data_IF_034248619614
#
_entry.id   IF_034248619614
#
_cell.length_a   1.000
_cell.length_b   1.000
_cell.length_c   1.000
_cell.angle_alpha   90.00
_cell.angle_beta   90.00
_cell.angle_gamma   90.00
#
_symmetry.space_group_name_H-M   'P 1'
#
loop_
_entity.id
_entity.type
_entity.pdbx_description
1 polymer ?
#
# COMPACT_ATOMS: atom_id res chain seq x y z
N UNK A 1 -6.72 -15.63 -31.33
CA UNK A 1 -7.51 -14.69 -32.06
C UNK A 1 -7.99 -14.03 -30.79
N UNK A 2 -8.82 -14.23 -30.02
CA UNK A 2 -9.19 -13.63 -29.02
C UNK A 2 -8.33 -12.49 -28.12
N UNK A 3 -7.21 -12.95 -27.78
CA UNK A 3 -5.86 -12.59 -26.96
C UNK A 3 -5.25 -11.55 -27.78
N UNK A 4 -5.25 -11.10 -29.09
CA UNK A 4 -4.27 -10.62 -29.95
C UNK A 4 -4.95 -8.96 -30.18
N UNK A 5 -6.37 -9.58 -30.23
CA UNK A 5 -7.51 -8.27 -29.95
C UNK A 5 -7.50 -7.49 -28.63
N UNK A 6 -7.00 -8.46 -27.26
CA UNK A 6 -7.36 -7.25 -26.52
C UNK A 6 -6.21 -6.55 -26.32
N UNK A 7 -4.73 -6.89 -26.46
CA UNK A 7 -3.65 -6.58 -26.22
C UNK A 7 -3.61 -5.18 -27.58
N UNK A 8 -4.21 -5.17 -29.08
CA UNK A 8 -4.60 -4.29 -29.61
C UNK A 8 -5.50 -3.31 -29.59
N UNK A 9 -6.45 -3.51 -28.53
CA UNK A 9 -7.60 -2.62 -28.26
C UNK A 9 -7.18 -2.11 -26.74
N UNK A 10 -6.47 -2.64 -26.07
CA UNK A 10 -6.07 -2.05 -24.63
C UNK A 10 -5.42 -0.96 -25.16
N UNK A 11 -4.62 -0.84 -25.87
CA UNK A 11 -3.64 0.30 -26.55
C UNK A 11 -4.18 1.28 -27.11
N UNK A 12 -5.75 0.79 -28.17
CA UNK A 12 -6.65 2.30 -28.36
C UNK A 12 -7.37 2.39 -27.12
N UNK A 13 -7.62 2.08 -26.52
CA UNK A 13 -8.47 2.38 -25.25
C UNK A 13 -7.75 3.44 -24.24
N UNK A 14 -6.45 3.14 -24.15
CA UNK A 14 -6.06 4.53 -23.45
C UNK A 14 -6.23 5.88 -23.99
N UNK A 15 -6.50 5.49 -25.16
CA UNK A 15 -6.36 7.04 -25.89
C UNK A 15 -7.66 7.76 -26.14
N UNK A 16 -8.59 6.79 -26.38
CA UNK A 16 -10.21 7.49 -25.92
C UNK A 16 -11.21 6.50 -25.17
N UNK A 17 -12.44 7.66 -25.12
CA UNK A 17 -13.59 7.07 -24.43
C UNK A 17 -14.38 6.43 -25.16
N UNK A 18 -14.61 5.32 -25.64
CA UNK A 18 -15.55 4.75 -26.59
C UNK A 18 -16.23 3.47 -26.24
N UNK A 19 -17.57 3.92 -25.11
CA UNK A 19 -18.21 3.47 -24.57
C UNK A 19 -19.32 2.40 -25.15
N UNK A 20 -19.05 1.63 -26.10
CA UNK A 20 -19.84 1.10 -26.77
C UNK A 20 -18.57 -0.47 -26.97
N UNK A 21 -17.74 -0.06 -27.63
CA UNK A 21 -16.22 -0.95 -27.30
C UNK A 21 -15.59 -1.26 -26.59
N UNK A 22 -15.88 -0.62 -25.15
CA UNK A 22 -15.78 -1.56 -23.88
C UNK A 22 -17.12 -2.23 -23.32
N UNK A 23 -18.30 -1.59 -23.84
CA UNK A 23 -19.28 -2.86 -23.26
C UNK A 23 -18.94 -4.06 -23.48
N UNK A 24 -19.12 -4.09 -25.67
CA UNK A 24 -18.52 -5.42 -26.02
C UNK A 24 -17.19 -6.11 -25.37
N UNK A 25 -16.13 -5.60 -25.07
CA UNK A 25 -14.66 -6.34 -24.44
C UNK A 25 -15.14 -6.37 -23.11
N UNK A 26 -16.08 -5.38 -22.66
CA UNK A 26 -16.44 -6.29 -20.90
C UNK A 26 -17.47 -7.38 -20.67
N UNK A 27 -18.15 -7.55 -22.28
CA UNK A 27 -19.49 -8.58 -22.26
C UNK A 27 -18.49 -9.77 -22.51
N UNK A 28 -17.09 -9.90 -23.46
CA UNK A 28 -17.21 -11.14 -24.26
C UNK A 28 -15.54 -11.77 -23.53
N UNK A 29 -14.89 -10.91 -23.12
CA UNK A 29 -13.74 -11.28 -22.48
C UNK A 29 -13.65 -12.02 -21.03
N UNK A 30 -12.89 -12.81 -20.72
CA UNK A 30 -13.32 -13.59 -19.60
C UNK A 30 -11.47 -13.97 -19.06
N UNK A 31 -10.48 -13.20 -19.64
CA UNK A 31 -8.89 -13.10 -19.69
C UNK A 31 -8.90 -12.31 -18.47
N UNK A 32 -8.54 -13.22 -17.55
CA UNK A 32 -8.24 -12.45 -15.93
C UNK A 32 -6.94 -12.00 -15.73
N UNK A 33 -5.65 -12.53 -16.05
CA UNK A 33 -4.44 -11.98 -16.53
C UNK A 33 -4.41 -10.36 -17.62
N UNK A 34 -5.35 -10.38 -18.36
CA UNK A 34 -5.69 -9.33 -19.24
C UNK A 34 -6.11 -8.74 -18.17
N UNK A 35 -7.07 -8.64 -17.76
CA UNK A 35 -7.79 -7.79 -16.98
C UNK A 35 -7.11 -7.27 -15.74
N UNK A 36 -6.13 -8.35 -14.93
CA UNK A 36 -5.40 -7.34 -14.19
C UNK A 36 -4.51 -6.69 -14.55
N UNK A 37 -3.75 -6.84 -15.69
CA UNK A 37 -2.84 -5.98 -16.59
C UNK A 37 -3.57 -4.72 -17.17
N UNK A 38 -4.68 -4.52 -17.78
CA UNK A 38 -5.21 -3.24 -17.71
C UNK A 38 -5.57 -2.44 -16.53
N UNK A 39 -5.85 -3.24 -15.25
CA UNK A 39 -6.17 -2.61 -14.50
C UNK A 39 -4.97 -2.44 -13.79
N UNK A 40 -4.05 -2.69 -13.55
CA UNK A 40 -2.48 -1.92 -12.96
C UNK A 40 -2.49 -0.86 -13.93
N UNK A 41 -2.49 -0.44 -15.39
CA UNK A 41 -2.15 0.06 -16.18
C UNK A 41 -3.29 1.43 -15.51
N UNK A 42 -4.03 0.99 -15.60
CA UNK A 42 -5.29 2.42 -14.90
C UNK A 42 -4.83 3.19 -13.74
N UNK A 43 -4.70 1.95 -12.76
CA UNK A 43 -3.89 2.25 -11.20
C UNK A 43 -2.72 2.86 -11.60
N UNK A 44 -1.72 2.70 -12.47
CA UNK A 44 -0.58 3.62 -12.80
C UNK A 44 -0.96 5.16 -13.13
N UNK A 45 -2.06 5.06 -13.83
CA UNK A 45 -2.35 6.46 -14.14
C UNK A 45 -3.04 7.23 -13.90
N UNK A 46 -3.86 6.14 -12.46
CA UNK A 46 -4.23 7.32 -11.54
C UNK A 46 -3.59 7.64 -10.30
N UNK A 47 -2.04 6.89 -9.94
CA UNK A 47 -0.74 7.34 -9.70
C UNK A 47 -0.47 8.68 -10.24
N UNK A 48 0.02 8.71 -11.76
CA UNK A 48 0.20 9.65 -12.44
C UNK A 48 -0.11 11.11 -12.28
N UNK A 49 -1.52 11.10 -11.90
CA UNK A 49 -2.32 12.38 -11.39
C UNK A 49 -1.50 13.01 -10.36
N UNK A 50 -0.93 12.44 -9.62
CA UNK A 50 -0.46 12.87 -7.81
C UNK A 50 0.57 13.47 -8.49
N UNK A 51 0.77 14.39 -9.48
CA UNK A 51 2.25 14.84 -9.75
C UNK A 51 2.32 16.67 -10.06
N UNK A 52 1.31 17.18 -9.02
CA UNK A 52 0.72 18.48 -9.03
C UNK A 52 2.65 19.45 -8.54
N UNK A 53 2.53 19.95 -9.55
CA UNK A 53 4.04 20.78 -9.55
C UNK A 53 3.39 22.14 -8.77
N UNK A 54 2.34 22.74 -9.02
CA UNK A 54 1.71 23.83 -8.67
C UNK A 54 0.45 23.55 -7.98
N UNK A 55 0.09 24.20 -6.87
CA UNK A 55 -1.29 24.24 -6.59
C UNK A 55 -2.29 24.98 -7.49
N UNK A 56 -3.21 23.46 -7.67
CA UNK A 56 -4.07 23.87 -8.98
C UNK A 56 -5.48 23.33 -8.92
N UNK A 57 -6.38 23.64 -9.31
CA UNK A 57 -7.34 22.74 -9.14
C UNK A 57 -7.36 21.68 -10.10
N UNK A 58 -7.78 20.75 -9.16
CA UNK A 58 -7.83 19.03 -9.04
C UNK A 58 -8.77 18.80 -10.36
N UNK A 59 -9.09 18.01 -11.36
CA UNK A 59 -9.83 17.17 -11.73
C UNK A 59 -10.37 15.63 -10.88
N UNK A 60 -10.97 15.63 -10.07
CA UNK A 60 -11.00 15.07 -8.84
C UNK A 60 -12.33 13.66 -9.74
N UNK A 61 -13.23 14.33 -10.26
CA UNK A 61 -14.30 13.53 -11.43
C UNK A 61 -12.99 12.91 -12.32
N UNK A 62 -12.12 12.98 -13.33
CA UNK A 62 -11.24 12.22 -14.25
C UNK A 62 -10.51 11.45 -13.42
N UNK A 63 -9.95 11.57 -11.96
CA UNK A 63 -9.10 10.87 -10.98
C UNK A 63 -9.68 9.55 -10.73
N UNK A 64 -10.94 9.76 -9.99
CA UNK A 64 -12.31 8.68 -9.60
C UNK A 64 -12.48 8.09 -10.53
N UNK A 65 -12.93 8.44 -12.24
CA UNK A 65 -13.36 7.87 -13.06
C UNK A 65 -11.93 6.84 -13.63
N UNK A 66 -10.45 6.96 -13.15
CA UNK A 66 -9.62 6.65 -13.54
C UNK A 66 -9.69 5.29 -13.01
N UNK A 67 -9.75 5.10 -11.04
CA UNK A 67 -9.29 4.49 -10.56
C UNK A 67 -10.54 3.40 -10.47
N UNK A 68 -12.26 3.91 -10.33
CA UNK A 68 -13.21 3.16 -10.92
C UNK A 68 -12.78 2.27 -11.71
N UNK A 69 -12.48 2.37 -12.97
CA UNK A 69 -11.30 1.32 -14.06
C UNK A 69 -11.02 0.56 -13.57
N UNK A 70 -9.94 0.44 -12.82
CA UNK A 70 -8.91 -0.17 -12.47
C UNK A 70 -9.34 -1.21 -11.68
N UNK A 71 -10.93 -0.87 -10.43
CA UNK A 71 -11.39 -1.44 -9.68
C UNK A 71 -12.19 -2.69 -10.31
N UNK A 72 -12.85 -2.39 -11.41
CA UNK A 72 -13.73 -2.83 -12.08
C UNK A 72 -12.93 -4.20 -12.78
N UNK A 73 -11.66 -3.50 -13.52
CA UNK A 73 -10.87 -4.29 -13.85
C UNK A 73 -10.33 -5.67 -13.24
N UNK A 74 -9.92 -5.08 -11.47
CA UNK A 74 -9.39 -5.82 -10.78
C UNK A 74 -10.61 -6.83 -10.16
N UNK A 75 -11.54 -6.35 -10.18
CA UNK A 75 -12.81 -7.44 -9.87
C UNK A 75 -13.45 -8.39 -10.66
N UNK A 76 -12.83 -8.15 -12.18
CA UNK A 76 -13.26 -9.58 -13.23
C UNK A 76 -11.88 -10.18 -13.20
N UNK A 77 -10.65 -9.66 -13.18
CA UNK A 77 -9.39 -10.54 -12.94
C UNK A 77 -9.49 -11.52 -12.22
N UNK A 78 -10.48 -10.94 -10.90
CA UNK A 78 -10.25 -12.12 -9.10
C UNK A 78 -11.60 -13.18 -9.57
N UNK A 79 -12.64 -12.93 -10.35
CA UNK A 79 -13.58 -13.52 -11.06
C UNK A 79 -13.35 -14.67 -11.87
N UNK A 80 -12.34 -14.12 -12.68
CA UNK A 80 -11.98 -15.05 -13.81
C UNK A 80 -11.06 -16.11 -13.87
N UNK A 81 -9.96 -15.65 -13.03
CA UNK A 81 -8.72 -16.34 -12.33
C UNK A 81 -8.74 -17.21 -11.02
N UNK A 82 -10.21 -17.07 -10.38
CA UNK A 82 -10.26 -17.76 -8.91
C UNK A 82 -9.16 -19.02 -8.85
N UNK A 83 -8.90 -18.77 -7.92
CA UNK A 83 -8.10 -20.47 -6.99
C UNK A 83 -6.14 -19.62 -7.46
N UNK A 84 -6.21 -18.48 -8.26
CA UNK A 84 -4.97 -18.37 -8.85
C UNK A 84 -4.49 -17.18 -8.28
N UNK A 85 -2.66 -17.28 -8.22
CA UNK A 85 -1.70 -16.24 -8.34
C UNK A 85 -2.61 -15.05 -8.70
N UNK A 86 -3.18 -14.44 -10.06
CA UNK A 86 -3.90 -13.73 -10.50
C UNK A 86 -5.11 -12.98 -9.96
N UNK A 87 -5.93 -14.04 -8.86
CA UNK A 87 -7.40 -13.46 -8.45
C UNK A 87 -6.10 -13.00 -7.47
N UNK A 88 -5.05 -13.44 -6.82
CA UNK A 88 -4.63 -12.67 -4.76
C UNK A 88 -4.29 -11.41 -6.03
N UNK A 89 -2.98 -11.49 -6.61
CA UNK A 89 -3.06 -9.94 -6.81
C UNK A 89 -3.80 -9.12 -7.29
N UNK A 90 -5.00 -9.40 -8.24
CA UNK A 90 -6.34 -9.02 -8.11
C UNK A 90 -7.18 -8.14 -7.13
N UNK A 91 -7.06 -8.94 -6.18
CA UNK A 91 -7.47 -8.79 -4.51
C UNK A 91 -7.07 -7.77 -3.88
N UNK A 92 -5.25 -8.00 -3.83
CA UNK A 92 -4.70 -6.84 -3.09
C UNK A 92 -4.85 -5.73 -3.61
N UNK A 93 -4.96 -5.44 -5.34
CA UNK A 93 -4.76 -4.28 -6.18
C UNK A 93 -6.40 -3.77 -5.98
N UNK A 94 -7.37 -4.34 -5.62
CA UNK A 94 -8.34 -3.84 -5.02
C UNK A 94 -8.06 -2.83 -3.82
N UNK A 95 -7.48 -3.41 -3.23
CA UNK A 95 -7.21 -2.47 -1.60
C UNK A 95 -6.08 -1.26 -1.77
N UNK A 96 -5.29 -1.25 -3.18
CA UNK A 96 -4.65 -0.54 -3.77
C UNK A 96 -5.44 0.99 -4.18
N UNK A 97 -6.64 -0.22 -5.12
CA UNK A 97 -7.10 1.03 -5.73
C UNK A 97 -8.26 2.31 -4.85
N UNK A 98 -8.64 1.23 -3.29
CA UNK A 98 -9.00 2.02 -2.24
C UNK A 98 -8.45 3.11 -1.96
N UNK A 99 -6.82 2.83 -1.51
CA UNK A 99 -5.91 3.76 -1.50
C UNK A 99 -6.02 5.07 -2.06
N UNK A 100 -5.95 4.95 -3.55
CA UNK A 100 -5.84 5.67 -4.66
C UNK A 100 -6.94 6.61 -4.61
N UNK A 101 -8.37 6.15 -4.36
CA UNK A 101 -9.50 6.81 -3.88
C UNK A 101 -9.51 8.13 -2.85
N UNK A 102 -8.87 6.89 -1.98
CA UNK A 102 -8.90 8.08 -0.73
C UNK A 102 -7.61 9.21 -0.69
N UNK A 103 -6.83 9.04 -1.63
CA UNK A 103 -5.83 10.21 -1.78
C UNK A 103 -6.18 10.93 -2.35
N UNK A 104 -7.04 10.77 -3.57
CA UNK A 104 -8.06 11.59 -4.13
C UNK A 104 -8.84 12.92 -3.73
N UNK A 105 -9.53 12.19 -2.42
CA UNK A 105 -10.30 12.51 -1.35
C UNK A 105 -9.47 13.81 -0.32
N UNK A 106 -8.44 12.99 -0.23
CA UNK A 106 -7.44 13.83 0.78
C UNK A 106 -6.81 15.39 -0.08
N UNK A 107 -6.21 15.12 -1.21
CA UNK A 107 -6.22 16.64 -1.86
C UNK A 107 -7.47 17.06 -1.74
N UNK A 108 -8.92 16.71 -2.69
CA UNK A 108 -9.97 17.47 -2.45
C UNK A 108 -10.29 17.74 -1.12
N UNK A 109 -10.60 17.14 -0.10
CA UNK A 109 -11.17 17.03 1.07
C UNK A 109 -10.28 17.22 2.63
N UNK A 110 -9.48 16.56 2.41
CA UNK A 110 -8.59 16.59 3.53
C UNK A 110 -8.43 14.61 4.17
N UNK A 111 -7.80 14.84 5.13
CA UNK A 111 -7.35 13.63 5.46
C UNK A 111 -9.18 12.86 6.11
N UNK A 112 -10.07 13.53 7.08
CA UNK A 112 -11.20 12.97 7.29
C UNK A 112 -11.96 12.81 6.19
N UNK A 113 -11.58 13.12 4.57
CA UNK A 113 -12.28 12.65 3.52
C UNK A 113 -11.81 10.98 3.16
N UNK A 114 -10.48 11.21 3.54
CA UNK A 114 -9.45 9.85 2.58
C UNK A 114 -9.87 8.64 4.00
N UNK A 115 -10.23 9.26 4.79
CA UNK A 115 -11.04 8.44 5.98
C UNK A 115 -12.19 7.23 5.95
N UNK A 116 -13.52 8.30 5.33
CA UNK A 116 -14.53 8.29 5.18
C UNK A 116 -15.07 7.12 3.78
N UNK A 117 -13.35 7.72 2.91
CA UNK A 117 -13.24 6.27 1.33
C UNK A 117 -12.81 5.45 2.34
N UNK A 118 -11.91 5.17 2.99
CA UNK A 118 -11.38 3.47 3.41
C UNK A 118 -12.70 2.51 4.26
N UNK A 119 -13.93 3.67 5.66
CA UNK A 119 -14.97 3.17 5.71
C UNK A 119 -15.84 2.48 5.07
N UNK A 120 -15.25 2.70 2.99
CA UNK A 120 -16.27 1.99 2.37
C UNK A 120 -15.60 0.50 2.22
N UNK A 121 -14.73 0.36 2.63
CA UNK A 121 -14.00 -0.79 2.03
C UNK A 121 -15.05 -2.19 2.21
N UNK A 122 -15.28 -3.06 1.43
CA UNK A 122 -15.89 -4.40 1.49
C UNK A 122 -15.26 -5.25 2.59
N UNK A 123 -16.59 -5.60 3.34
CA UNK A 123 -15.61 -6.67 4.50
C UNK A 123 -14.97 -7.72 4.27
N UNK A 124 -15.31 -8.18 3.34
CA UNK A 124 -14.26 -9.37 2.49
C UNK A 124 -13.04 -9.48 1.53
N UNK A 125 -12.86 -7.79 1.37
CA UNK A 125 -11.64 -7.48 1.45
C UNK A 125 -10.70 -7.11 2.18
N UNK A 126 -9.48 -7.87 2.02
CA UNK A 126 -8.19 -7.82 2.90
C UNK A 126 -7.52 -8.00 2.29
N UNK A 127 -6.01 -7.20 3.12
CA UNK A 127 -4.78 -7.70 2.56
C UNK A 127 -4.73 -9.07 2.86
N UNK A 128 -3.53 -9.65 2.14
CA UNK A 128 -3.28 -11.46 2.94
C UNK A 128 -2.31 -10.68 3.98
N UNK A 129 -1.99 -11.97 5.06
CA UNK A 129 -2.21 -11.83 6.15
C UNK A 129 -0.07 -11.11 6.36
N UNK A 130 0.49 -11.68 5.09
CA UNK A 130 1.98 -11.32 5.29
C UNK A 130 1.91 -9.62 4.79
N UNK A 131 0.97 -8.68 4.04
CA UNK A 131 0.61 -7.65 4.13
C UNK A 131 0.04 -6.85 4.92
N UNK A 132 -0.63 -7.38 5.74
CA UNK A 132 -0.81 -6.75 7.32
C UNK A 132 0.44 -7.04 8.18
N UNK A 133 1.03 -7.72 8.11
CA UNK A 133 2.26 -7.67 9.32
C UNK A 133 3.28 -6.96 8.89
N UNK A 134 3.56 -6.54 7.17
CA UNK A 134 4.02 -5.76 7.25
C UNK A 134 3.65 -3.82 7.82
N UNK A 135 2.00 -3.57 7.42
CA UNK A 135 1.85 -2.71 7.91
C UNK A 135 1.77 -2.60 9.42
N UNK A 136 1.66 -3.51 9.93
CA UNK A 136 1.33 -3.42 11.76
C UNK A 136 2.76 -3.20 11.64
N UNK A 137 3.54 -3.98 11.47
CA UNK A 137 5.33 -3.69 11.71
C UNK A 137 5.48 -2.22 11.86
N UNK A 138 5.48 -1.38 10.63
CA UNK A 138 5.82 -0.52 10.23
C UNK A 138 4.71 1.07 10.74
N UNK A 139 3.39 0.53 11.43
CA UNK A 139 3.06 1.52 12.16
C UNK A 139 3.26 1.42 13.77
N UNK A 140 4.08 0.21 14.48
CA UNK A 140 4.64 0.17 15.61
C UNK A 140 5.39 0.27 15.38
N UNK A 141 6.62 0.79 14.81
CA UNK A 141 7.76 1.33 14.41
C UNK A 141 7.69 2.24 14.51
N UNK A 142 7.28 3.11 14.26
CA UNK A 142 6.92 4.65 13.90
C UNK A 142 6.44 5.05 15.86
N UNK A 143 6.81 6.26 16.24
CA UNK A 143 6.22 6.63 17.40
C UNK A 143 5.35 7.29 17.76
N UNK A 144 4.89 7.35 18.85
CA UNK A 144 3.55 8.11 18.86
C UNK A 144 3.10 9.42 18.40
N UNK A 145 1.54 9.66 17.65
CA UNK A 145 2.09 10.59 16.78
C UNK A 145 2.73 11.52 15.53
N UNK A 146 3.27 10.69 15.44
CA UNK A 146 4.87 10.57 14.81
C UNK A 146 3.67 10.69 13.16
N UNK A 147 5.10 10.87 12.02
CA UNK A 147 4.59 11.01 10.44
C UNK A 147 5.37 9.82 9.70
N UNK A 148 4.66 9.04 9.32
CA UNK A 148 5.59 7.88 8.52
C UNK A 148 5.92 8.27 7.35
N UNK A 149 6.64 8.60 6.90
CA UNK A 149 6.77 8.28 5.55
C UNK A 149 7.25 7.01 4.77
N UNK A 150 6.66 6.66 3.64
CA UNK A 150 6.25 5.11 3.50
C UNK A 150 7.60 5.32 1.71
N UNK A 151 8.37 4.11 1.50
CA UNK A 151 9.33 3.63 0.46
C UNK A 151 8.84 3.62 -0.98
N UNK A 152 7.45 3.10 -1.33
CA UNK A 152 6.75 2.67 -1.93
C UNK A 152 5.34 2.75 -1.52
N UNK A 153 4.61 2.13 -2.68
CA UNK A 153 3.23 1.97 -2.73
C UNK A 153 2.81 0.70 -1.94
N UNK A 154 3.51 -0.43 -2.06
CA UNK A 154 3.49 -1.26 -0.83
C UNK A 154 2.95 -1.46 0.56
N UNK A 155 4.27 -0.07 1.14
CA UNK A 155 4.53 0.44 2.20
C UNK A 155 3.23 0.84 2.55
N UNK A 156 2.82 1.81 1.72
CA UNK A 156 2.13 2.78 2.00
C UNK A 156 1.15 1.83 2.09
N UNK A 157 0.11 1.18 1.09
CA UNK A 157 -0.93 0.67 0.89
C UNK A 157 -1.73 -0.34 2.14
N UNK A 158 -0.30 -0.99 3.05
CA UNK A 158 -0.15 -1.61 3.76
C UNK A 158 -0.79 -1.08 5.27
N UNK A 159 0.28 0.23 5.03
CA UNK A 159 0.17 0.95 6.38
C UNK A 159 -1.20 1.66 6.23
N UNK A 160 -1.68 2.02 5.23
CA UNK A 160 -3.30 2.73 5.13
C UNK A 160 -3.99 2.11 5.63
N UNK A 161 -4.33 0.40 4.88
CA UNK A 161 -5.22 -0.32 5.11
C UNK A 161 -5.34 -0.69 6.45
N UNK A 162 -4.23 -1.10 7.35
CA UNK A 162 -4.44 -1.42 8.92
C UNK A 162 -4.82 -0.11 9.56
N UNK A 163 -4.06 1.15 9.21
CA UNK A 163 -4.78 2.46 9.81
C UNK A 163 -6.03 2.61 9.82
N UNK A 164 -6.06 2.70 8.65
CA UNK A 164 -7.86 3.10 8.50
C UNK A 164 -8.91 2.14 8.35
N UNK A 165 -8.38 0.93 7.72
CA UNK A 165 -9.39 -0.43 7.82
C UNK A 165 -9.81 -1.14 8.94
N UNK A 166 -8.66 -1.18 10.13
CA UNK A 166 -8.36 -1.25 10.97
C UNK A 166 -7.90 -0.87 12.41
N UNK A 167 -8.45 0.53 12.14
CA UNK A 167 -7.92 1.26 13.03
C UNK A 167 -6.75 1.11 14.20
N UNK A 168 -5.82 0.58 13.14
CA UNK A 168 -4.81 0.77 14.01
C UNK A 168 -3.45 1.81 13.97
N UNK A 169 -2.78 2.43 15.05
CA UNK A 169 -2.42 3.70 15.01
C UNK A 169 -2.99 4.92 14.43
N UNK A 170 -4.29 4.93 14.62
CA UNK A 170 -5.00 6.33 14.20
C UNK A 170 -4.37 7.25 14.65
N UNK A 171 -3.65 7.68 15.71
CA UNK A 171 -2.49 8.76 16.08
C UNK A 171 -1.85 8.86 15.00
N UNK A 172 -1.18 8.08 14.08
CA UNK A 172 -0.36 8.31 12.94
C UNK A 172 -0.48 8.93 11.75
N UNK A 173 0.05 10.14 11.25
CA UNK A 173 -0.17 10.64 9.52
C UNK A 173 0.98 9.52 8.51
N UNK A 174 0.20 8.72 7.57
CA UNK A 174 0.86 8.16 7.09
C UNK A 174 1.47 9.00 5.53
N UNK A 175 2.23 9.18 5.03
CA UNK A 175 2.25 10.14 3.62
C UNK A 175 3.22 9.73 3.09
N UNK A 176 3.17 8.81 1.61
CA UNK A 176 3.96 8.27 0.18
C UNK A 176 5.24 9.29 0.29
N UNK A 177 6.27 8.94 0.68
CA UNK A 177 7.82 9.88 0.16
C UNK A 177 7.87 10.44 -1.16
N UNK A 178 7.12 9.50 -2.23
CA UNK A 178 7.42 10.24 -3.54
C UNK A 178 6.15 11.31 -3.95
N UNK A 179 5.14 11.16 -3.43
CA UNK A 179 3.98 11.91 -3.27
C UNK A 179 4.41 13.33 -2.68
N UNK A 180 4.55 13.10 -1.12
CA UNK A 180 5.43 14.16 -0.74
C UNK A 180 6.06 15.51 -1.39
N UNK A 181 6.72 14.51 -2.27
CA UNK A 181 8.23 15.72 -2.87
C UNK A 181 7.01 16.33 -4.01
N UNK A 182 6.36 15.36 -4.87
CA UNK A 182 5.87 15.50 -6.15
C UNK A 182 4.72 16.64 -6.73
N UNK A 183 3.89 16.06 -5.05
CA UNK A 183 2.38 16.73 -4.92
C UNK A 183 2.34 18.01 -4.45
N UNK A 184 2.23 19.27 -4.82
CA UNK A 184 2.34 20.47 -4.30
C UNK A 184 0.77 20.72 -3.42
N UNK A 185 0.25 19.74 -4.14
CA UNK A 185 -1.61 20.18 -3.35
C UNK A 185 -1.86 19.26 -2.06
N UNK A 186 -1.40 17.93 -2.27
CA UNK A 186 -1.46 17.36 -1.20
C UNK A 186 -0.54 17.58 -0.32
N UNK A 187 0.44 18.42 -0.50
CA UNK A 187 1.59 18.75 0.59
C UNK A 187 1.16 19.81 1.37
N UNK A 188 0.65 20.36 0.12
CA UNK A 188 0.25 21.96 1.01
C UNK A 188 -1.06 21.77 2.27
N UNK A 189 -2.26 20.26 1.56
CA UNK A 189 -2.72 20.21 2.43
C UNK A 189 -2.40 20.15 3.48
N UNK A 190 -1.28 19.09 3.74
CA UNK A 190 -0.52 18.03 5.01
C UNK A 190 -0.40 19.24 5.87
N UNK A 191 0.70 20.36 5.10
CA UNK A 191 1.13 21.53 6.31
C UNK A 191 -0.02 22.34 6.81
N UNK A 192 -0.90 22.09 6.38
CA UNK A 192 -1.65 23.32 6.93
C UNK A 192 -3.21 21.98 7.74
N UNK A 193 -3.13 20.82 7.46
CA UNK A 193 -3.29 20.03 8.67
C UNK A 193 -2.23 19.76 9.86
N UNK A 194 -1.24 19.95 9.62
CA UNK A 194 -0.04 19.60 10.52
C UNK A 194 0.26 21.26 11.25
N UNK A 195 -0.28 22.20 10.62
CA UNK A 195 -0.53 23.63 10.96
C UNK A 195 0.66 24.27 11.19
N UNK A 196 1.81 23.86 10.12
CA UNK A 196 3.14 24.14 9.75
C UNK A 196 3.41 24.94 8.49
N UNK A 197 4.44 25.60 7.50
CA UNK A 197 4.47 25.97 6.46
C UNK A 197 5.62 25.68 5.87
N UNK A 198 6.72 25.26 6.57
CA UNK A 198 7.81 24.36 6.31
C UNK A 198 7.90 23.17 6.30
N UNK A 199 8.03 22.58 4.60
CA UNK A 199 7.66 21.05 4.64
C UNK A 199 9.18 20.65 4.56
N UNK A 200 10.04 21.24 5.30
CA UNK A 200 11.11 20.05 5.47
C UNK A 200 11.51 19.20 6.54
N UNK A 201 11.74 17.87 6.37
CA UNK A 201 11.59 17.16 7.44
C UNK A 201 12.10 17.32 9.12
N UNK A 202 13.32 18.49 9.06
CA UNK A 202 13.90 19.34 9.16
C UNK A 202 12.71 20.01 10.38
N UNK A 203 12.08 21.00 9.53
CA UNK A 203 11.00 21.32 10.90
C UNK A 203 9.74 20.80 10.81
N UNK A 204 9.81 19.52 10.18
CA UNK A 204 8.22 18.90 10.93
C UNK A 204 9.32 18.02 12.09
N UNK A 205 10.44 17.41 12.11
CA UNK A 205 10.89 16.47 13.27
C UNK A 205 10.79 17.98 14.84
N UNK A 206 10.80 18.98 14.32
CA UNK A 206 10.64 19.73 15.86
C UNK A 206 9.00 19.56 16.11
N UNK A 207 8.63 19.03 15.72
CA UNK A 207 6.89 19.35 16.05
C UNK A 207 6.14 17.72 16.28
N UNK A 208 6.81 16.70 15.46
CA UNK A 208 6.13 15.08 15.83
C UNK A 208 7.65 14.45 15.31
N UNK A 209 7.81 13.23 16.00
CA UNK A 209 8.63 11.90 15.48
C UNK A 209 8.25 12.04 14.16
N UNK A 210 9.02 11.90 12.80
CA UNK A 210 9.59 11.48 11.79
C UNK A 210 10.19 10.16 11.66
N UNK A 211 9.66 9.20 10.87
CA UNK A 211 10.06 7.84 10.67
C UNK A 211 9.99 7.62 8.92
N UNK A 212 10.66 7.12 8.27
CA UNK A 212 10.63 6.81 7.87
C UNK A 212 11.11 4.69 6.97
N UNK A 213 10.28 4.49 6.34
CA UNK A 213 10.34 2.99 5.80
C UNK A 213 11.66 2.36 5.62
N UNK A 214 12.08 1.26 5.59
CA UNK A 214 13.56 0.56 5.60
C UNK A 214 13.68 0.35 3.98
N UNK A 215 12.55 0.51 3.14
CA UNK A 215 12.37 0.33 1.74
C UNK A 215 13.64 1.26 0.80
N UNK A 216 13.97 2.34 1.49
CA UNK A 216 14.82 3.09 1.14
C UNK A 216 16.52 2.52 0.89
N UNK A 217 17.16 2.86 0.15
CA UNK A 217 18.87 2.70 0.22
C UNK A 217 19.25 3.09 1.67
N UNK A 218 19.04 4.61 1.66
CA UNK A 218 19.21 5.60 3.01
C UNK A 218 17.92 6.48 3.74
N UNK A 219 18.02 6.99 4.90
CA UNK A 219 16.79 7.55 4.94
C UNK A 219 17.15 8.94 4.11
N UNK A 220 15.41 9.54 3.74
CA UNK A 220 15.34 10.66 3.26
C UNK A 220 16.20 11.88 4.23
N UNK A 221 16.97 12.89 3.19
CA UNK A 221 17.56 14.08 4.25
C UNK A 221 18.11 13.46 5.40
N UNK A 222 19.45 12.65 5.07
CA UNK A 222 20.74 12.41 5.80
C UNK A 222 21.17 13.49 6.14
N UNK A 223 21.77 14.51 5.68
CA UNK A 223 22.48 15.88 5.40
C UNK A 223 21.93 16.92 6.87
N UNK A 224 20.61 16.76 6.33
CA UNK A 224 20.08 18.12 7.57
C UNK A 224 19.15 17.02 8.84
N UNK A 225 19.20 16.27 8.95
CA UNK A 225 18.64 15.52 10.06
C UNK A 225 19.35 14.00 10.46
N UNK A 226 19.72 13.85 11.76
CA UNK A 226 20.11 12.98 12.71
C UNK A 226 18.90 11.44 12.83
N UNK A 227 19.27 10.86 11.82
CA UNK A 227 18.73 9.53 12.55
C UNK A 227 18.97 8.19 13.18
N UNK A 228 18.08 8.31 13.82
CA UNK A 228 18.05 6.59 14.76
C UNK A 228 17.53 5.51 14.05
N UNK A 229 18.00 4.35 14.33
CA UNK A 229 17.23 3.13 13.68
C UNK A 229 16.37 2.53 14.46
N UNK A 230 15.25 1.78 14.39
CA UNK A 230 14.26 1.43 14.86
C UNK A 230 14.33 -0.10 13.66
N UNK A 231 13.34 -1.25 14.16
CA UNK A 231 12.55 -2.29 13.48
C UNK A 231 12.23 -1.64 12.21
N UNK A 232 12.85 -1.85 10.89
CA UNK A 232 11.68 -1.49 9.87
C UNK A 232 11.55 0.18 9.50
N UNK A 233 12.11 0.68 10.09
CA UNK A 233 11.94 2.24 9.93
C UNK A 233 13.57 3.05 10.50
N UNK A 234 13.52 4.32 10.06
CA UNK A 234 14.62 4.94 10.67
C UNK A 234 13.19 6.08 10.91
N UNK A 235 13.76 6.67 12.36
CA UNK A 235 13.28 7.80 13.09
C UNK A 235 14.12 8.84 13.68
N UNK A 236 13.45 10.43 13.35
CA UNK A 236 14.35 10.95 14.12
C UNK A 236 13.33 12.26 15.08
N UNK A 237 13.43 13.59 15.54
CA UNK A 237 12.88 14.63 15.81
C UNK A 237 12.13 14.10 17.55
N UNK A 238 11.03 15.04 17.62
CA UNK A 238 10.72 14.80 19.16
C UNK A 238 10.09 13.39 19.33
N UNK A 239 10.52 12.62 20.19
CA UNK A 239 9.96 11.16 20.10
C UNK A 239 9.28 11.32 21.83
N UNK A 240 8.24 10.41 22.14
CA UNK A 240 7.76 10.88 23.19
C UNK A 240 7.84 9.15 23.87
N UNK A 241 7.97 9.30 25.35
CA UNK A 241 8.17 7.78 26.61
C UNK A 241 7.31 7.01 26.25
N UNK A 242 6.09 6.75 25.28
CA UNK A 242 5.27 5.88 25.47
C UNK A 242 5.33 4.80 24.48
N UNK A 243 6.28 4.86 24.03
CA UNK A 243 6.77 4.32 22.53
C UNK A 243 6.98 2.58 22.42
N UNK A 244 6.15 1.82 23.44
CA UNK A 244 6.11 0.94 22.93
C UNK A 244 4.93 -0.37 22.70
N UNK A 245 4.72 -0.18 21.19
CA UNK A 245 4.04 -1.27 20.96
C UNK A 245 4.68 -2.56 20.92
N UNK A 246 3.99 -3.19 22.05
CA UNK A 246 4.26 -4.94 21.68
C UNK A 246 4.16 -5.34 20.01
N UNK A 247 5.41 -6.26 19.55
CA UNK A 247 4.82 -7.13 18.78
C UNK A 247 3.64 -7.75 18.45
N UNK A 248 2.78 -8.55 17.99
CA UNK A 248 2.09 -9.63 17.79
C UNK A 248 2.91 -10.69 16.77
N UNK A 249 2.41 -11.66 17.36
CA UNK A 249 2.95 -12.83 16.19
C UNK A 249 1.66 -13.57 15.52
N UNK A 250 1.23 -12.46 14.83
CA UNK A 250 -0.19 -12.81 14.49
C UNK A 250 0.27 -13.71 13.18
N UNK A 251 1.20 -13.22 12.33
CA UNK A 251 1.48 -14.22 11.36
C UNK A 251 2.41 -15.40 10.95
N UNK A 252 3.00 -15.83 12.15
CA UNK A 252 3.55 -17.03 11.43
C UNK A 252 2.23 -17.92 11.75
N UNK A 253 0.90 -17.56 13.07
CA UNK A 253 -0.32 -18.37 13.11
C UNK A 253 -1.00 -18.52 11.31
N UNK A 254 -1.00 -17.77 10.97
CA UNK A 254 -1.52 -17.14 9.60
C UNK A 254 -0.92 -17.89 8.50
N UNK A 255 0.55 -17.69 8.79
CA UNK A 255 1.13 -18.24 7.64
C UNK A 255 0.91 -20.14 7.56
N UNK A 256 0.93 -20.52 8.95
CA UNK A 256 0.33 -21.91 9.13
C UNK A 256 -0.82 -22.07 8.54
N UNK A 257 -1.66 -21.51 9.01
CA UNK A 257 -3.07 -22.09 8.09
C UNK A 257 -2.77 -21.84 6.66
N UNK A 258 -2.35 -20.78 6.22
CA UNK A 258 -2.27 -20.67 4.82
C UNK A 258 -1.54 -21.56 4.08
N UNK A 259 -0.52 -22.35 4.46
CA UNK A 259 0.31 -23.32 4.58
C UNK A 259 -0.68 -24.98 4.29
N UNK A 260 -1.38 -25.12 5.19
CA UNK A 260 -2.48 -26.18 5.35
C UNK A 260 -3.35 -25.99 4.59
N UNK A 261 -3.84 -24.97 3.95
CA UNK A 261 -4.68 -24.52 3.16
C UNK A 261 -4.21 -24.14 1.33
N UNK A 262 -3.19 -25.13 1.56
CA UNK A 262 -2.32 -24.55 0.08
C UNK A 262 -2.79 -23.16 -0.37
N UNK A 263 -2.87 -22.08 -0.04
CA UNK A 263 -2.88 -20.63 -0.75
C UNK A 263 -1.51 -20.45 -1.04
N UNK A 264 -1.75 -19.60 -2.45
CA UNK A 264 -0.64 -19.14 -3.57
C UNK A 264 0.31 -18.55 -3.33
N UNK A 265 0.12 -17.50 -2.46
CA UNK A 265 1.03 -16.34 -1.49
C UNK A 265 2.02 -17.31 -0.82
N UNK A 266 1.67 -18.72 -0.35
CA UNK A 266 2.93 -19.13 0.95
C UNK A 266 4.13 -19.34 0.33
N UNK A 267 4.42 -20.01 -0.61
CA UNK A 267 5.58 -19.97 -1.36
C UNK A 267 6.56 -19.10 -1.42
N UNK A 268 6.01 -17.54 -1.72
CA UNK A 268 7.25 -16.47 -1.74
C UNK A 268 7.25 -16.12 -0.84
N UNK A 269 6.11 -16.60 0.06
CA UNK A 269 6.46 -16.04 1.63
C UNK A 269 7.73 -16.79 2.38
N UNK A 270 7.28 -18.26 2.21
CA UNK A 270 8.63 -18.90 3.01
C UNK A 270 9.99 -18.87 2.63
N UNK A 271 10.08 -19.17 0.75
CA UNK A 271 11.08 -18.57 -0.25
C UNK A 271 11.79 -17.38 0.58
N UNK A 272 11.47 -16.40 1.13
CA UNK A 272 11.36 -14.93 2.01
C UNK A 272 12.12 -15.22 2.93
N UNK A 273 11.17 -15.97 4.12
CA UNK A 273 12.03 -16.33 5.15
C UNK A 273 12.87 -17.35 5.17
N UNK A 274 12.99 -18.50 4.27
CA UNK A 274 14.21 -18.89 4.00
C UNK A 274 15.41 -18.43 4.31
N UNK A 275 15.44 -17.69 3.36
CA UNK A 275 16.45 -16.55 3.14
C UNK A 275 17.05 -15.49 4.42
N UNK A 276 15.69 -15.22 5.26
CA UNK A 276 15.87 -14.43 6.46
C UNK A 276 16.46 -15.08 7.53
N UNK A 277 15.70 -16.28 7.82
CA UNK A 277 16.86 -17.58 8.97
C UNK A 277 17.94 -17.43 8.40
N UNK A 278 18.47 -17.86 7.46
CA UNK A 278 19.75 -18.63 7.24
C UNK A 278 20.63 -17.00 7.45
N UNK A 279 20.30 -15.55 7.54
CA UNK A 279 21.27 -14.59 8.05
C UNK A 279 20.66 -14.39 9.47
N UNK A 280 19.66 -14.76 9.83
CA UNK A 280 19.08 -14.61 11.03
C UNK A 280 19.06 -15.73 12.18
N UNK A 281 19.76 -16.64 12.60
CA UNK A 281 18.92 -17.93 13.32
C UNK A 281 18.50 -18.35 14.06
N UNK A 282 18.07 -16.96 15.18
CA UNK A 282 17.28 -16.70 16.28
C UNK A 282 15.98 -16.63 15.76
N UNK A 283 15.45 -16.48 14.22
CA UNK A 283 14.27 -16.26 13.65
C UNK A 283 13.34 -17.88 13.55
N UNK A 284 14.39 -18.93 14.11
CA UNK A 284 13.88 -19.96 13.86
C UNK A 284 13.31 -20.94 15.12
N UNK A 285 13.40 -19.93 16.10
CA UNK A 285 12.53 -20.03 17.32
C UNK A 285 11.52 -19.80 17.11
N UNK A 286 10.83 -18.29 16.43
CA UNK A 286 9.63 -18.11 16.27
C UNK A 286 8.65 -19.09 15.65
N UNK A 287 9.51 -19.48 14.42
CA UNK A 287 9.19 -20.16 13.60
C UNK A 287 8.48 -21.87 14.11
N UNK A 288 9.07 -22.40 14.85
CA UNK A 288 9.33 -23.10 15.96
C UNK A 288 7.58 -23.51 16.81
N UNK A 289 7.60 -22.44 17.16
CA UNK A 289 6.10 -22.20 17.96
C UNK A 289 4.88 -22.00 17.17
N UNK A 290 4.77 -22.05 15.60
CA UNK A 290 4.22 -22.46 14.93
C UNK A 290 4.23 -23.63 13.43
N UNK A 291 5.03 -24.38 14.38
CA UNK A 291 5.31 -25.59 13.79
C UNK A 291 5.69 -25.02 12.21
N UNK A 292 6.58 -24.57 11.67
CA UNK A 292 6.78 -24.13 10.29
C UNK A 292 8.17 -24.18 10.09
N UNK A 293 8.99 -24.61 10.93
CA UNK A 293 10.57 -24.90 10.92
C UNK A 293 10.71 -25.50 9.53
N UNK A 294 10.03 -26.93 9.21
CA UNK A 294 10.80 -27.44 7.78
C UNK A 294 10.40 -26.51 6.71
N UNK A 295 9.41 -25.39 6.65
CA UNK A 295 9.28 -24.99 5.30
C UNK A 295 10.08 -23.74 4.95
N UNK A 296 10.75 -22.80 6.25
CA UNK A 296 11.50 -22.44 6.13
C UNK A 296 13.22 -22.41 6.49
N UNK A 297 13.20 -24.47 6.17
CA UNK A 297 14.30 -24.50 6.54
C UNK A 297 15.21 -24.51 7.64
N UNK A 298 14.76 -24.41 9.27
CA UNK A 298 15.13 -24.33 10.04
C UNK A 298 15.40 -25.53 10.99
N UNK A 299 16.95 -26.05 10.90
CA UNK A 299 17.26 -27.42 11.59
C UNK A 299 17.32 -27.23 12.99
#
# INVERSE_FOLDING_TARGET
>A
MATFLFKAVALLVLQSPQQDLWARVNADSTDGPAWLELGRAYLQRAADYHTHRKPVTVDTVWAHATVDTAQRAFERAARWSAGTRTADSARVYRVYAFGEWAYVDWEAAGSAAATLTWHSLPEGLRLPPVLEELGENLLRACPHRGILFTAGETDTQAAWYLRFSRGLRPDLMIVPYNRWYADSVLRNRLLREMKTRNPSLRALSQSRAVCASMGFERPPDERAVKWNKRPLVWVTGKETKADRVPAQDFVFAALKLAVDEHETWTGPVTALYRRAVTNVGALCKAFDTFELQAEVGCR
#
